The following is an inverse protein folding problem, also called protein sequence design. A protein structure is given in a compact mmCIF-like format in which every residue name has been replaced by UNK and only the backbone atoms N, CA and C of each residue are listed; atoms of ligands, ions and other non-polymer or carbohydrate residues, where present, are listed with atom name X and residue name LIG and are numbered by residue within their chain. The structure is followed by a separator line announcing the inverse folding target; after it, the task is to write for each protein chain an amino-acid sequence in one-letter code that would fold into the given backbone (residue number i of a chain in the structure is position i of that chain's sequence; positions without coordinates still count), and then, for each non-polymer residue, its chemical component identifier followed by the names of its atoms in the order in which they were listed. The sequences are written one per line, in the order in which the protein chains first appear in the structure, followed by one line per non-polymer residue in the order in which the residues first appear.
data_IF_219773542679
#
_entry.id   IF_219773542679
#
_cell.length_a   1.000
_cell.length_b   1.000
_cell.length_c   1.000
_cell.angle_alpha   90.00
_cell.angle_beta   90.00
_cell.angle_gamma   90.00
#
_symmetry.space_group_name_H-M   'P 1'
#
loop_
_entity.id
_entity.type
_entity.pdbx_description
1 polymer ?
#
# COMPACT_ATOMS: atom_id res chain seq x y z
N UNK A 1 -34.17 -5.99 39.48
CA UNK A 1 -33.55 -5.83 38.28
C UNK A 1 -32.72 -6.31 37.85
N UNK A 2 -33.23 -7.71 36.44
CA UNK A 2 -31.33 -8.54 36.47
C UNK A 2 -30.68 -7.26 35.94
N UNK A 3 -29.23 -7.46 36.52
CA UNK A 3 -27.99 -6.75 36.25
C UNK A 3 -27.70 -7.44 35.32
N UNK A 4 -28.14 -7.06 33.60
CA UNK A 4 -27.55 -7.36 32.20
C UNK A 4 -25.50 -7.30 32.43
N UNK A 5 -25.41 -8.64 31.92
CA UNK A 5 -24.45 -8.56 32.47
C UNK A 5 -22.93 -8.83 31.10
N UNK A 6 -22.88 -7.42 30.94
CA UNK A 6 -22.11 -6.85 30.18
C UNK A 6 -20.94 -7.87 29.58
N UNK A 7 -20.41 -8.59 30.27
CA UNK A 7 -19.46 -9.22 29.53
C UNK A 7 -19.99 -10.72 29.03
N UNK A 8 -20.98 -11.18 28.94
CA UNK A 8 -21.52 -11.78 28.46
C UNK A 8 -22.20 -11.51 26.65
N UNK A 9 -21.79 -10.42 26.76
CA UNK A 9 -21.88 -10.02 24.97
C UNK A 9 -20.80 -9.60 24.38
N UNK A 10 -19.61 -9.46 25.05
CA UNK A 10 -18.58 -9.15 24.41
C UNK A 10 -17.77 -10.80 24.12
N UNK A 11 -17.73 -11.58 25.05
CA UNK A 11 -17.14 -13.44 25.18
C UNK A 11 -17.56 -14.23 23.82
N UNK A 12 -19.06 -13.42 23.36
CA UNK A 12 -19.23 -14.31 21.51
C UNK A 12 -18.68 -13.81 20.52
N UNK A 13 -17.58 -12.33 20.56
CA UNK A 13 -16.78 -11.42 19.52
C UNK A 13 -15.53 -11.91 19.02
N UNK A 14 -15.67 -13.55 19.11
CA UNK A 14 -14.48 -14.34 18.72
C UNK A 14 -14.54 -14.29 17.63
N UNK A 15 -14.04 -13.44 16.30
CA UNK A 15 -14.34 -12.89 14.82
C UNK A 15 -12.64 -12.97 14.48
N UNK A 16 -12.43 -13.05 13.39
CA UNK A 16 -11.29 -13.56 13.23
C UNK A 16 -10.42 -12.00 13.09
N UNK A 17 -9.14 -11.99 13.31
CA UNK A 17 -8.42 -10.29 13.36
C UNK A 17 -8.42 -9.65 11.75
N UNK A 18 -8.92 -10.45 10.91
CA UNK A 18 -8.05 -9.90 9.48
C UNK A 18 -9.18 -9.24 8.33
N UNK A 19 -10.32 -9.08 9.19
CA UNK A 19 -11.31 -8.79 8.15
C UNK A 19 -11.70 -6.56 8.43
N UNK A 20 -11.28 -6.07 7.43
CA UNK A 20 -11.98 -4.54 7.58
C UNK A 20 -13.31 -4.35 8.28
N UNK A 21 -14.06 -5.11 7.94
CA UNK A 21 -15.59 -4.62 8.73
C UNK A 21 -15.70 -5.48 10.10
N UNK A 22 -14.68 -5.85 10.35
CA UNK A 22 -14.52 -5.95 12.09
C UNK A 22 -14.17 -4.77 12.67
N UNK A 23 -13.27 -3.87 12.14
CA UNK A 23 -12.72 -3.02 12.77
C UNK A 23 -13.64 -1.80 12.68
N UNK A 24 -14.82 -1.37 11.88
CA UNK A 24 -15.74 -0.34 11.91
C UNK A 24 -16.41 -0.95 12.85
N UNK A 25 -16.84 -2.14 13.30
CA UNK A 25 -17.81 -2.31 14.61
C UNK A 25 -16.98 -2.46 15.71
N UNK A 26 -16.02 -2.19 16.25
CA UNK A 26 -15.25 -2.53 17.37
C UNK A 26 -15.67 -0.99 17.62
N UNK A 27 -14.78 0.03 16.79
CA UNK A 27 -14.77 1.48 16.66
C UNK A 27 -16.25 2.42 16.62
N UNK A 28 -17.44 1.25 16.03
CA UNK A 28 -18.80 2.13 16.50
C UNK A 28 -19.23 1.28 17.75
N UNK A 29 -19.11 0.53 18.36
CA UNK A 29 -19.29 0.14 19.35
C UNK A 29 -18.65 0.71 20.95
N UNK A 30 -17.39 0.58 20.84
CA UNK A 30 -16.86 1.76 21.57
C UNK A 30 -16.97 3.43 21.22
N UNK A 31 -17.33 3.73 20.14
CA UNK A 31 -18.22 5.38 20.05
C UNK A 31 -19.19 5.31 20.45
N UNK A 32 -20.17 4.08 20.36
CA UNK A 32 -21.24 3.84 20.98
C UNK A 32 -21.68 4.35 22.16
N UNK A 33 -20.63 3.12 23.10
CA UNK A 33 -20.42 2.92 24.37
C UNK A 33 -19.79 4.21 25.35
N UNK A 34 -19.56 4.50 24.66
CA UNK A 34 -18.89 5.95 25.29
C UNK A 34 -19.05 7.46 25.19
N UNK A 35 -19.86 7.33 23.73
CA UNK A 35 -20.35 9.36 23.43
C UNK A 35 -22.04 8.75 23.07
N UNK A 36 -22.96 7.77 22.76
CA UNK A 36 -24.45 7.71 22.77
C UNK A 36 -24.50 7.56 23.94
N UNK A 37 -24.54 7.41 25.25
CA UNK A 37 -25.39 6.95 26.26
C UNK A 37 -25.41 8.13 27.66
N UNK A 38 -24.34 9.07 27.68
CA UNK A 38 -24.84 10.09 28.27
C UNK A 38 -24.61 9.30 30.59
N UNK A 39 -23.48 8.45 30.11
CA UNK A 39 -23.41 7.54 30.99
C UNK A 39 -22.35 7.92 32.60
N UNK A 40 -23.14 8.83 33.18
CA UNK A 40 -22.20 9.41 34.04
C UNK A 40 -21.18 8.69 34.49
N UNK A 41 -19.58 9.45 34.18
CA UNK A 41 -18.12 8.73 34.43
C UNK A 41 -18.20 8.85 35.69
N UNK A 42 -18.46 9.37 36.33
CA UNK A 42 -18.94 9.45 38.03
C UNK A 42 -18.62 8.46 38.91
N UNK A 43 -18.82 6.99 38.48
CA UNK A 43 -18.87 5.89 39.06
C UNK A 43 -18.54 4.94 38.42
N UNK A 44 -17.14 5.17 37.50
CA UNK A 44 -16.46 3.83 36.80
C UNK A 44 -15.65 3.24 37.78
N UNK A 45 -15.68 2.05 37.99
CA UNK A 45 -14.77 0.92 39.00
C UNK A 45 -13.69 1.33 38.20
N UNK A 46 -12.17 0.69 39.11
CA UNK A 46 -10.74 0.73 38.97
C UNK A 46 -11.13 -0.25 37.40
N UNK A 47 -11.38 -1.17 37.54
CA UNK A 47 -11.95 -1.95 36.62
C UNK A 47 -12.30 -1.60 34.63
N UNK A 48 -13.18 -0.49 35.20
CA UNK A 48 -13.73 0.32 33.80
C UNK A 48 -12.63 1.24 33.35
N UNK A 49 -11.69 1.64 34.46
CA UNK A 49 -10.61 2.95 33.83
C UNK A 49 -9.78 1.95 33.36
N UNK A 50 -9.57 0.42 33.74
CA UNK A 50 -8.17 -0.05 33.19
C UNK A 50 -8.59 -0.86 32.17
N UNK A 51 -9.70 -0.97 31.53
CA UNK A 51 -10.48 -1.46 30.17
C UNK A 51 -10.45 -0.23 29.40
N UNK A 52 -11.02 0.73 29.58
CA UNK A 52 -11.55 2.35 29.06
C UNK A 52 -9.72 2.04 28.41
N UNK A 53 -8.68 2.36 29.79
CA UNK A 53 -6.96 2.98 28.98
C UNK A 53 -6.24 1.45 28.18
N UNK A 54 -6.98 0.23 28.10
CA UNK A 54 -6.71 -0.83 27.52
C UNK A 54 -6.76 -0.33 25.81
N UNK A 55 -8.55 -0.35 26.18
CA UNK A 55 -8.85 0.19 24.11
C UNK A 55 -8.75 1.55 24.14
N UNK A 56 -7.94 2.55 25.01
CA UNK A 56 -7.48 3.39 24.15
C UNK A 56 -5.68 2.70 23.95
N UNK A 57 -5.28 2.34 24.11
CA UNK A 57 -4.06 1.77 23.47
C UNK A 57 -4.15 0.70 22.51
N UNK A 58 -5.03 0.16 22.61
CA UNK A 58 -5.33 -0.78 21.10
C UNK A 58 -6.39 0.03 20.32
N UNK A 59 -6.80 1.43 20.15
CA UNK A 59 -6.95 2.30 19.18
C UNK A 59 -6.02 3.09 18.60
N UNK A 60 -4.93 3.55 19.69
CA UNK A 60 -3.84 4.06 19.14
C UNK A 60 -2.94 2.98 18.27
N UNK A 61 -2.72 2.02 18.87
CA UNK A 61 -2.07 0.72 18.27
C UNK A 61 -2.51 0.74 16.87
N UNK A 62 -3.94 0.82 16.81
CA UNK A 62 -4.88 -0.10 15.33
C UNK A 62 -4.78 1.28 14.49
N UNK A 63 -4.76 2.64 14.63
CA UNK A 63 -4.36 4.18 14.15
C UNK A 63 -2.80 3.91 13.44
N UNK A 64 -2.16 3.78 14.46
CA UNK A 64 -0.29 3.40 14.03
C UNK A 64 -0.17 2.67 12.47
N UNK A 65 -0.58 1.16 13.08
CA UNK A 65 -1.28 0.17 11.72
C UNK A 65 -1.48 0.17 10.71
N UNK A 66 -2.82 1.17 10.75
CA UNK A 66 -3.36 1.89 9.68
C UNK A 66 -2.81 2.19 8.52
N UNK A 67 -2.08 3.60 9.57
CA UNK A 67 -1.00 4.79 9.20
C UNK A 67 0.14 4.41 8.04
N UNK A 68 0.45 3.17 8.80
CA UNK A 68 1.96 2.52 7.95
C UNK A 68 1.37 1.84 7.06
N UNK A 69 0.36 1.05 7.19
CA UNK A 69 -0.68 0.66 5.52
C UNK A 69 -0.88 1.77 4.67
N UNK A 70 -1.08 2.66 4.95
CA UNK A 70 -1.34 3.75 4.17
C UNK A 70 0.08 3.99 3.56
N UNK A 71 0.46 4.31 4.83
CA UNK A 71 2.55 5.15 3.94
C UNK A 71 2.72 4.10 2.85
N UNK A 72 2.92 2.54 3.27
CA UNK A 72 3.53 1.96 2.05
C UNK A 72 2.83 1.32 0.93
N UNK A 73 1.58 1.76 0.64
CA UNK A 73 0.74 1.54 -0.16
C UNK A 73 0.85 2.88 -1.08
N UNK A 74 1.21 4.14 -0.43
CA UNK A 74 1.22 5.58 -1.11
C UNK A 74 2.83 5.35 -2.22
N UNK A 75 3.67 4.80 -1.11
CA UNK A 75 5.43 4.46 -1.87
C UNK A 75 5.44 3.28 -2.94
N UNK A 76 4.24 2.51 -2.84
CA UNK A 76 4.19 1.31 -3.93
C UNK A 76 3.87 1.92 -4.69
N UNK A 77 2.63 2.64 -4.63
CA UNK A 77 1.79 3.33 -6.15
C UNK A 77 3.13 4.71 -6.72
N UNK A 78 3.62 5.46 -5.93
CA UNK A 78 4.53 6.50 -6.40
C UNK A 78 5.49 5.71 -7.54
N UNK A 79 6.57 4.64 -6.87
CA UNK A 79 7.57 3.71 -7.62
C UNK A 79 7.07 2.74 -8.56
N UNK A 80 5.53 2.70 -8.33
CA UNK A 80 4.82 1.88 -9.97
C UNK A 80 4.66 3.05 -11.15
N UNK A 81 4.53 3.92 -10.33
CA UNK A 81 4.04 5.42 -11.19
C UNK A 81 5.40 6.08 -12.18
N UNK A 82 6.56 6.00 -11.05
CA UNK A 82 7.95 6.34 -11.68
C UNK A 82 8.17 5.11 -12.72
N UNK A 83 8.37 4.26 -12.81
CA UNK A 83 8.55 2.91 -13.12
C UNK A 83 7.59 3.04 -14.79
N UNK A 84 6.44 3.09 -14.63
CA UNK A 84 5.09 2.88 -15.80
C UNK A 84 6.08 4.28 -16.55
N UNK A 85 6.33 5.60 -15.70
CA UNK A 85 6.41 6.78 -16.74
C UNK A 85 7.64 6.90 -17.10
N UNK A 86 8.76 6.02 -16.59
CA UNK A 86 10.53 5.54 -17.25
C UNK A 86 10.12 4.58 -18.64
N UNK A 87 9.01 3.78 -18.14
CA UNK A 87 8.78 2.69 -19.72
C UNK A 87 8.04 3.43 -20.59
N UNK A 88 7.39 4.24 -20.53
CA UNK A 88 6.87 5.13 -21.46
C UNK A 88 7.70 6.09 -22.33
N UNK A 89 8.42 6.57 -21.08
CA UNK A 89 9.83 7.70 -22.15
C UNK A 89 10.53 6.85 -22.53
N UNK A 90 10.86 5.62 -22.50
CA UNK A 90 11.57 4.88 -23.34
C UNK A 90 11.15 4.59 -24.64
N UNK A 91 10.12 3.86 -24.49
CA UNK A 91 9.33 3.77 -25.57
C UNK A 91 8.77 4.88 -26.83
N UNK A 92 8.66 5.94 -25.49
CA UNK A 92 8.83 7.41 -26.96
C UNK A 92 10.12 7.99 -27.63
N UNK A 93 11.38 7.54 -26.66
CA UNK A 93 12.70 7.73 -27.17
C UNK A 93 12.98 7.02 -28.14
N UNK A 94 12.47 5.57 -28.64
CA UNK A 94 12.66 4.73 -29.63
C UNK A 94 12.28 4.98 -30.62
N UNK A 95 10.69 5.21 -30.83
CA UNK A 95 10.13 6.21 -31.61
C UNK A 95 10.60 7.09 -32.59
N UNK A 96 11.23 7.95 -31.40
CA UNK A 96 11.66 9.41 -32.35
C UNK A 96 12.74 8.94 -33.12
N UNK A 97 13.84 8.36 -31.88
CA UNK A 97 15.06 8.02 -32.91
C UNK A 97 15.15 7.05 -34.05
N UNK A 98 14.39 5.57 -33.75
CA UNK A 98 14.20 4.65 -34.77
C UNK A 98 13.47 4.38 -35.19
N UNK A 99 12.24 5.18 -35.23
CA UNK A 99 10.44 4.58 -36.02
C UNK A 99 10.02 4.23 -34.54
N UNK A 100 8.76 4.26 -35.31
CA UNK A 100 7.36 3.39 -34.43
C UNK A 100 7.31 1.85 -34.96
N UNK A 101 7.93 1.39 -36.31
CA UNK A 101 8.28 0.11 -36.30
C UNK A 101 8.65 -0.80 -35.53
N UNK A 102 9.75 0.01 -35.06
CA UNK A 102 10.88 -0.94 -34.19
C UNK A 102 10.07 -1.21 -33.11
N UNK A 103 9.13 -0.93 -31.93
CA UNK A 103 8.13 -1.25 -30.94
C UNK A 103 7.62 -2.31 -31.15
N UNK A 104 8.31 -3.31 -31.37
CA UNK A 104 7.39 -4.32 -31.43
C UNK A 104 7.05 -4.99 -29.82
N UNK A 105 5.84 -6.12 -29.64
CA UNK A 105 5.55 -6.78 -28.57
C UNK A 105 6.62 -6.90 -27.57
N UNK A 106 7.96 -7.57 -28.23
CA UNK A 106 8.91 -8.54 -27.17
C UNK A 106 9.98 -7.55 -27.28
N UNK A 107 10.06 -5.64 -27.73
CA UNK A 107 10.84 -4.91 -27.03
C UNK A 107 10.54 -3.86 -25.83
N UNK A 108 8.66 -4.29 -26.21
CA UNK A 108 7.72 -3.63 -24.59
C UNK A 108 8.44 -4.78 -23.66
N UNK A 109 8.11 -5.91 -23.91
CA UNK A 109 7.79 -6.48 -22.90
C UNK A 109 9.56 -7.06 -22.74
N UNK A 110 10.36 -6.54 -22.98
CA UNK A 110 11.84 -6.46 -22.18
C UNK A 110 12.26 -5.00 -21.44
N UNK A 111 11.77 -3.63 -22.44
CA UNK A 111 11.37 -2.50 -21.22
C UNK A 111 10.63 -3.15 -19.96
N UNK A 112 9.39 -3.37 -19.70
CA UNK A 112 8.76 -3.76 -18.55
C UNK A 112 9.63 -4.70 -17.44
N UNK A 113 10.61 -5.62 -18.10
CA UNK A 113 11.12 -6.74 -17.31
C UNK A 113 12.25 -5.53 -16.65
N UNK A 114 12.80 -4.26 -17.06
CA UNK A 114 13.89 -3.71 -16.12
C UNK A 114 13.48 -2.91 -15.32
N UNK A 115 14.28 -3.48 -14.14
CA UNK A 115 13.86 -2.38 -12.99
C UNK A 115 14.84 -0.65 -12.93
N UNK A 116 14.13 0.31 -12.02
CA UNK A 116 13.93 1.33 -12.30
C UNK A 116 16.03 1.93 -12.57
N UNK A 117 16.95 1.29 -12.26
CA UNK A 117 17.97 1.91 -13.07
C UNK A 117 18.47 1.53 -13.71
N UNK A 118 18.48 0.16 -14.26
CA UNK A 118 18.63 -0.05 -15.76
C UNK A 118 17.64 0.46 -16.43
N UNK A 119 16.60 0.92 -16.57
CA UNK A 119 15.77 1.87 -17.19
C UNK A 119 16.53 3.37 -17.29
N UNK A 120 17.08 3.66 -16.11
CA UNK A 120 17.78 4.84 -16.51
C UNK A 120 18.93 5.17 -17.06
N UNK A 121 19.41 3.45 -16.70
CA UNK A 121 21.06 3.29 -17.72
C UNK A 121 20.51 3.21 -19.70
N UNK A 122 19.15 2.85 -19.81
CA UNK A 122 18.72 2.71 -20.78
C UNK A 122 18.59 4.10 -21.66
N UNK A 123 17.53 5.05 -20.63
CA UNK A 123 17.38 5.96 -21.14
C UNK A 123 18.80 7.10 -21.54
N UNK A 124 20.00 7.11 -20.81
CA UNK A 124 21.50 7.29 -21.12
C UNK A 124 22.14 6.50 -22.45
N UNK A 125 21.43 5.50 -22.46
CA UNK A 125 22.44 4.68 -23.35
C UNK A 125 21.66 5.34 -24.56
N UNK A 126 20.41 5.10 -25.21
CA UNK A 126 19.51 5.64 -25.82
C UNK A 126 19.88 7.15 -26.57
N UNK A 127 19.94 7.85 -26.32
CA UNK A 127 21.10 9.10 -26.89
C UNK A 127 22.11 9.10 -27.38
N UNK A 128 23.49 8.03 -27.21
CA UNK A 128 24.69 7.93 -27.47
C UNK A 128 24.61 6.96 -28.56
N UNK A 129 23.57 5.90 -28.34
CA UNK A 129 23.50 5.02 -29.70
C UNK A 129 23.29 5.43 -31.07
N UNK A 130 24.01 4.86 -32.17
CA UNK A 130 23.37 5.45 -33.70
C UNK A 130 22.66 4.35 -34.11
N UNK A 131 22.02 3.02 -34.26
CA UNK A 131 21.93 2.13 -34.50
C UNK A 131 20.97 1.46 -33.92
N UNK A 132 20.04 0.70 -34.47
CA UNK A 132 18.69 0.24 -33.76
C UNK A 132 19.43 -1.30 -33.27
N UNK A 133 20.53 -1.91 -33.88
CA UNK A 133 20.93 -3.10 -33.09
C UNK A 133 21.87 -3.19 -31.81
N UNK A 134 22.50 -1.50 -31.74
CA UNK A 134 23.06 -1.59 -30.28
C UNK A 134 21.96 -1.43 -29.39
N UNK A 135 20.97 -0.53 -29.72
CA UNK A 135 20.01 -1.06 -28.58
C UNK A 135 19.28 -2.11 -28.38
N UNK A 136 19.25 -2.96 -28.97
CA UNK A 136 18.67 -4.46 -29.01
C UNK A 136 19.73 -5.71 -28.98
N UNK A 137 20.87 -5.58 -28.61
CA UNK A 137 22.11 -6.01 -28.10
C UNK A 137 22.53 -5.52 -26.46
N UNK A 138 21.79 -4.41 -26.39
CA UNK A 138 21.53 -3.99 -24.59
C UNK A 138 20.62 -4.66 -23.85
N UNK A 139 19.05 -4.54 -25.03
CA UNK A 139 18.03 -5.13 -24.09
C UNK A 139 17.82 -6.66 -24.09
N UNK A 140 18.31 -7.36 -25.53
CA UNK A 140 18.88 -8.93 -24.93
C UNK A 140 19.88 -8.99 -24.81
N UNK A 141 21.35 -8.07 -24.16
CA UNK A 141 22.30 -9.15 -23.65
C UNK A 141 22.38 -9.61 -22.54
N UNK A 142 22.65 -10.59 -21.86
CA UNK A 142 23.03 -11.22 -20.84
C UNK A 142 23.10 -10.79 -19.44
N UNK A 143 23.94 -9.40 -19.38
CA UNK A 143 24.38 -8.82 -17.96
C UNK A 143 23.93 -7.16 -18.29
N UNK A 144 23.06 -7.55 -17.15
CA UNK A 144 22.67 -6.22 -16.93
C UNK A 144 23.03 -6.02 -15.54
N UNK A 145 23.73 -5.59 -14.96
CA UNK A 145 24.85 -5.43 -13.93
C UNK A 145 23.85 -4.27 -13.33
#
# INVERSE_FOLDING_TARGET
MPQHDIHRYFSNILLAPNRREKNDIISTCVKYCVYLRDIPTDNLTPEDEDFMRTMAEIDAWYEAEMNKAELKGELKGELKGKLEGKIESAMTLIRVKFGSDILTPQIVSQLQKLNTKQLDDFLVGIINWQQQEEMSEWLFGNEKV
#
